data_IF_996855880562
#
_entry.id   IF_996855880562
#
_cell.length_a   1.000
_cell.length_b   1.000
_cell.length_c   1.000
_cell.angle_alpha   90.00
_cell.angle_beta   90.00
_cell.angle_gamma   90.00
#
_symmetry.space_group_name_H-M   'P 1'
#
loop_
_entity.id
_entity.type
_entity.pdbx_description
1 polymer ?
#
# COMPACT_ATOMS: atom_id res chain seq x y z
N UNK A 1 -16.87 15.87 5.51
CA UNK A 1 -15.87 14.64 4.61
C UNK A 1 -14.72 15.27 4.66
N UNK A 2 -13.56 14.00 4.87
CA UNK A 2 -11.91 14.87 5.02
C UNK A 2 -11.96 14.68 3.19
N UNK A 3 -11.67 15.81 2.46
CA UNK A 3 -10.99 16.44 1.64
C UNK A 3 -9.51 16.72 1.24
N UNK A 4 -8.71 15.55 1.25
CA UNK A 4 -7.17 16.20 0.70
C UNK A 4 -6.87 16.78 -0.67
N UNK A 5 -6.43 18.09 -0.41
CA UNK A 5 -5.73 18.75 -1.85
C UNK A 5 -4.48 17.62 -2.23
N UNK A 6 -3.56 17.75 -1.20
CA UNK A 6 -2.42 17.04 -1.77
C UNK A 6 -2.30 15.35 -0.79
N UNK A 7 -2.14 14.29 -2.05
CA UNK A 7 -2.07 13.30 -1.75
C UNK A 7 -0.82 12.71 -2.17
N UNK A 8 -0.09 11.57 -1.82
CA UNK A 8 0.90 10.47 -1.79
C UNK A 8 0.37 9.33 -1.90
N UNK A 9 0.48 8.34 -3.07
CA UNK A 9 -0.15 7.78 -3.15
C UNK A 9 1.57 6.36 -3.56
N UNK A 10 2.18 5.75 -2.41
CA UNK A 10 2.81 5.05 -1.70
C UNK A 10 3.52 3.49 -2.67
N UNK A 11 4.01 3.23 -3.50
CA UNK A 11 4.63 2.25 -3.71
C UNK A 11 3.15 2.00 -4.75
N UNK A 12 3.18 3.07 -5.57
CA UNK A 12 1.63 3.18 -6.96
C UNK A 12 1.64 2.16 -7.91
N UNK A 13 2.66 1.66 -8.04
CA UNK A 13 2.86 0.42 -9.19
C UNK A 13 2.13 1.41 -10.69
N UNK A 14 1.18 0.67 -10.66
CA UNK A 14 0.93 1.08 -11.83
C UNK A 14 -0.04 2.25 -12.42
N UNK A 15 -0.63 3.12 -11.15
CA UNK A 15 -1.33 4.10 -10.66
C UNK A 15 -2.46 3.25 -10.50
N UNK A 16 -3.22 2.38 -10.31
CA UNK A 16 -4.72 1.95 -10.12
C UNK A 16 -5.32 2.66 -9.07
N UNK A 17 -4.83 2.35 -8.25
CA UNK A 17 -5.15 2.91 -6.89
C UNK A 17 -5.39 4.61 -6.48
N UNK A 18 -4.20 4.71 -7.03
CA UNK A 18 -4.30 6.98 -7.45
C UNK A 18 -5.27 7.11 -8.02
N UNK A 19 -5.37 6.68 -9.28
CA UNK A 19 -6.62 6.68 -10.02
C UNK A 19 -7.62 6.89 -9.48
N UNK A 20 -8.10 5.26 -8.48
CA UNK A 20 -9.34 5.38 -8.19
C UNK A 20 -9.66 6.73 -7.04
N UNK A 21 -8.36 6.55 -6.09
CA UNK A 21 -8.50 7.90 -4.71
C UNK A 21 -8.58 9.46 -5.54
N UNK A 22 -7.91 9.37 -6.75
CA UNK A 22 -8.43 10.80 -7.40
C UNK A 22 -9.47 11.07 -7.39
N UNK A 23 -10.68 10.23 -8.22
CA UNK A 23 -11.31 9.86 -8.59
C UNK A 23 -12.71 10.01 -7.55
N UNK A 24 -12.65 9.21 -6.10
CA UNK A 24 -13.57 9.05 -5.24
C UNK A 24 -13.12 10.75 -4.13
N UNK A 25 -11.91 10.97 -3.48
CA UNK A 25 -11.45 12.41 -3.07
C UNK A 25 -11.30 13.14 -3.39
N UNK A 26 -11.49 13.51 -5.12
CA UNK A 26 -10.96 14.74 -5.35
C UNK A 26 -9.61 15.94 -5.21
N UNK A 27 -8.58 15.04 -4.96
CA UNK A 27 -7.37 15.69 -4.27
C UNK A 27 -7.42 16.86 -5.44
N UNK A 28 -6.58 18.28 -5.05
CA UNK A 28 -6.01 18.79 -6.27
C UNK A 28 -5.33 18.69 -6.40
N UNK A 29 -4.26 17.74 -6.13
CA UNK A 29 -2.87 17.18 -6.82
C UNK A 29 -2.59 15.81 -5.94
N UNK A 30 -2.22 15.09 -6.76
CA UNK A 30 -1.88 13.41 -6.15
C UNK A 30 -0.54 13.03 -6.71
N UNK A 31 0.59 12.20 -6.09
CA UNK A 31 1.41 12.36 -6.82
C UNK A 31 1.57 10.29 -6.60
N UNK A 32 1.80 10.04 -7.55
CA UNK A 32 2.09 8.31 -7.21
C UNK A 32 3.52 8.31 -7.23
N UNK A 33 3.99 7.56 -5.92
CA UNK A 33 5.79 7.58 -5.88
C UNK A 33 5.66 5.63 -6.00
N UNK A 34 6.72 5.56 -6.58
CA UNK A 34 7.10 3.95 -6.91
C UNK A 34 8.72 3.87 -7.04
N UNK A 35 9.74 3.00 -7.03
CA UNK A 35 10.66 3.03 -7.58
C UNK A 35 10.74 2.55 -8.83
N UNK A 36 10.22 1.97 -9.42
CA UNK A 36 9.85 0.69 -10.72
C UNK A 36 9.75 2.61 -11.78
N UNK A 37 10.06 2.83 -12.40
CA UNK A 37 9.73 3.68 -13.91
C UNK A 37 9.31 3.01 -14.43
N UNK A 38 9.17 1.65 -14.75
CA UNK A 38 8.65 1.04 -15.99
C UNK A 38 7.12 0.92 -15.63
N UNK A 39 7.06 0.66 -14.22
CA UNK A 39 5.41 0.27 -13.70
C UNK A 39 5.04 1.97 -13.77
N UNK A 40 5.40 3.08 -13.47
CA UNK A 40 4.72 4.26 -13.60
C UNK A 40 5.16 4.57 -14.97
N UNK A 41 5.69 4.31 -16.30
CA UNK A 41 5.24 4.63 -17.46
C UNK A 41 3.88 4.08 -17.63
N UNK A 42 3.72 3.09 -17.69
CA UNK A 42 2.18 1.93 -17.55
C UNK A 42 1.26 3.08 -16.76
N UNK A 43 1.55 3.45 -16.31
CA UNK A 43 0.71 4.40 -15.06
C UNK A 43 0.28 5.90 -15.54
N UNK A 44 1.16 6.28 -16.43
CA UNK A 44 1.06 7.40 -17.08
C UNK A 44 0.08 7.41 -17.82
N UNK A 45 -0.01 6.21 -18.89
CA UNK A 45 -0.69 6.12 -20.02
C UNK A 45 -2.20 5.53 -19.20
N UNK A 46 -2.22 5.17 -18.36
CA UNK A 46 -3.79 4.50 -17.88
C UNK A 46 -4.02 6.44 -17.03
N UNK A 47 -3.73 6.61 -16.39
CA UNK A 47 -3.97 8.34 -16.06
C UNK A 47 -4.25 9.04 -17.31
N UNK A 48 -3.61 9.21 -18.36
CA UNK A 48 -3.86 9.98 -19.80
C UNK A 48 -5.48 9.43 -19.70
N UNK A 49 -5.72 8.12 -20.11
CA UNK A 49 -6.86 7.28 -20.55
C UNK A 49 -7.98 8.20 -19.91
N UNK A 50 -7.71 8.11 -18.00
CA UNK A 50 -8.68 8.57 -17.39
C UNK A 50 -8.90 9.51 -17.27
N UNK A 51 -8.19 10.74 -17.70
CA UNK A 51 -8.48 12.20 -17.94
C UNK A 51 -7.95 13.04 -16.99
N UNK A 52 -7.35 12.18 -15.62
CA UNK A 52 -6.55 13.02 -14.60
C UNK A 52 -5.35 13.44 -14.98
N UNK A 53 -4.38 13.39 -16.10
CA UNK A 53 -3.18 14.30 -15.71
C UNK A 53 -2.76 15.20 -15.24
N UNK A 54 -3.79 16.11 -15.41
CA UNK A 54 -3.59 17.41 -14.88
C UNK A 54 -3.47 17.69 -12.94
N UNK A 55 -4.12 16.71 -12.54
CA UNK A 55 -4.01 15.56 -11.14
C UNK A 55 -3.38 15.05 -10.44
N UNK A 56 -2.77 14.08 -10.95
CA UNK A 56 -1.94 13.06 -10.99
C UNK A 56 -0.92 12.90 -12.17
N UNK A 57 0.23 12.94 -11.12
CA UNK A 57 1.63 13.10 -11.53
C UNK A 57 2.32 11.74 -10.82
N UNK A 58 3.54 11.37 -11.69
CA UNK A 58 4.64 10.34 -11.06
C UNK A 58 5.76 10.60 -10.64
N UNK A 59 6.67 9.90 -9.39
CA UNK A 59 7.75 10.60 -8.99
C UNK A 59 8.81 9.39 -8.71
N UNK A 60 9.78 9.24 -8.88
CA UNK A 60 10.67 8.21 -8.82
C UNK A 60 11.39 8.56 -7.28
N UNK A 61 10.77 7.53 -6.46
CA UNK A 61 11.38 7.67 -4.77
C UNK A 61 11.16 6.50 -4.53
N UNK A 62 12.49 6.37 -3.31
CA UNK A 62 12.31 5.42 -2.32
C UNK A 62 11.76 5.72 -1.28
N UNK A 63 10.42 4.74 -0.78
CA UNK A 63 9.85 4.72 0.24
C UNK A 63 10.74 5.40 1.58
N UNK A 64 11.77 4.89 1.74
CA UNK A 64 12.74 4.82 2.73
C UNK A 64 13.56 5.95 2.95
N UNK A 65 13.45 7.02 1.89
CA UNK A 65 14.14 8.13 1.65
C UNK A 65 13.55 9.38 0.78
N UNK A 66 12.44 9.47 1.34
CA UNK A 66 11.45 10.53 0.26
C UNK A 66 12.12 12.19 0.03
N UNK A 67 12.22 12.44 -1.15
CA UNK A 67 12.79 14.04 -1.23
C UNK A 67 11.46 14.76 -1.43
N UNK A 68 10.36 14.31 -0.66
CA UNK A 68 9.39 15.68 -0.18
C UNK A 68 10.09 16.55 1.47
N UNK A 69 9.69 17.86 1.20
CA UNK A 69 9.68 18.19 2.39
C UNK A 69 8.13 17.60 3.59
N UNK A 70 9.08 18.07 4.93
CA UNK A 70 7.98 17.42 6.05
C UNK A 70 6.78 18.10 5.91
N UNK A 71 5.84 17.69 6.16
CA UNK A 71 4.40 18.24 6.52
C UNK A 71 4.15 18.67 5.31
N UNK A 72 4.13 18.43 4.00
CA UNK A 72 3.51 18.07 2.81
C UNK A 72 2.15 17.79 2.46
N UNK A 73 2.03 16.49 2.60
CA UNK A 73 0.94 16.19 2.59
C UNK A 73 -0.28 15.64 3.28
N UNK A 74 -1.81 16.13 2.97
CA UNK A 74 -2.75 15.85 3.68
C UNK A 74 -3.62 14.67 3.78
N UNK A 75 -2.87 13.63 2.82
CA UNK A 75 -3.58 12.20 2.84
C UNK A 75 -2.35 11.56 1.87
N UNK A 76 -1.38 10.15 2.65
CA UNK A 76 -0.71 9.05 2.15
C UNK A 76 -1.32 8.34 2.24
N UNK A 77 -1.35 7.12 0.92
CA UNK A 77 -2.34 6.01 0.69
C UNK A 77 -1.05 4.88 0.18
N UNK A 78 -1.40 3.59 0.29
CA UNK A 78 -0.76 2.54 -0.20
C UNK A 78 -1.56 1.14 -0.58
N UNK A 79 -1.16 0.93 -1.46
CA UNK A 79 -2.13 -0.43 -1.65
C UNK A 79 -1.17 -1.54 -2.07
N UNK A 80 -1.10 -2.90 -1.63
CA UNK A 80 -0.83 -4.10 -1.40
C UNK A 80 1.39 -3.85 -2.18
N UNK A 81 1.78 -2.79 -1.56
CA UNK A 81 3.14 -2.26 -1.69
C UNK A 81 3.89 -2.69 -0.65
N UNK A 82 3.26 -1.98 0.57
CA UNK A 82 4.25 -2.32 1.70
C UNK A 82 4.65 -2.95 2.15
N UNK A 83 4.41 -4.22 2.11
CA UNK A 83 5.05 -5.70 2.24
C UNK A 83 6.40 -5.77 1.71
N UNK A 84 6.78 -5.31 0.50
CA UNK A 84 7.85 -4.99 -0.31
C UNK A 84 9.03 -4.17 0.22
N UNK A 85 8.76 -3.27 1.39
CA UNK A 85 9.62 -2.32 1.78
C UNK A 85 10.92 -2.64 2.72
N UNK A 86 12.23 -2.36 1.77
CA UNK A 86 13.40 -2.91 2.62
C UNK A 86 13.50 -3.17 3.94
N UNK A 87 13.05 -1.86 4.43
CA UNK A 87 12.65 -1.33 5.84
C UNK A 87 11.64 -0.67 6.07
N UNK A 88 11.01 -1.32 6.68
CA UNK A 88 9.22 -1.07 6.99
C UNK A 88 9.10 0.21 7.62
N UNK A 89 9.63 0.17 9.34
CA UNK A 89 10.26 1.09 10.30
C UNK A 89 10.35 2.27 9.78
N UNK A 90 11.29 2.66 9.13
CA UNK A 90 11.92 3.95 7.91
C UNK A 90 11.26 4.44 6.92
N UNK A 91 10.61 3.03 6.14
CA UNK A 91 9.64 3.84 5.49
C UNK A 91 8.15 4.69 5.87
N UNK A 92 8.03 3.82 6.99
CA UNK A 92 6.40 4.56 7.82
C UNK A 92 7.01 5.52 8.82
N UNK A 93 8.07 6.21 8.97
CA UNK A 93 8.35 7.59 9.58
C UNK A 93 8.77 8.62 8.40
N UNK A 94 9.29 8.03 7.44
CA UNK A 94 9.37 8.89 6.38
C UNK A 94 7.90 9.62 6.07
N UNK A 95 6.91 8.26 5.95
CA UNK A 95 5.28 8.48 5.61
C UNK A 95 5.02 9.42 6.69
N UNK A 96 5.24 9.11 8.28
CA UNK A 96 4.60 10.40 9.32
C UNK A 96 5.43 11.48 8.97
N UNK A 97 6.64 11.50 8.62
CA UNK A 97 7.30 13.18 8.39
C UNK A 97 6.47 14.17 7.45
N UNK A 98 6.18 13.17 6.02
CA UNK A 98 6.03 14.29 5.08
C UNK A 98 4.53 14.39 5.02
N UNK A 99 3.74 13.79 6.06
CA UNK A 99 2.17 13.90 6.30
C UNK A 99 2.16 15.25 7.36
N UNK A 100 1.56 16.23 7.16
CA UNK A 100 1.18 17.07 7.86
C UNK A 100 0.19 16.38 9.11
N UNK A 101 0.34 17.51 10.22
CA UNK A 101 -0.35 17.22 11.50
C UNK A 101 -1.85 16.81 11.37
N UNK A 102 -2.56 16.13 11.78
CA UNK A 102 -3.69 15.64 11.42
C UNK A 102 -4.16 15.05 9.98
N UNK A 103 -2.89 14.65 9.19
CA UNK A 103 -2.77 14.21 7.87
C UNK A 103 -3.01 12.84 8.18
N UNK A 104 -3.70 11.92 7.28
CA UNK A 104 -3.89 10.36 7.32
C UNK A 104 -3.21 9.73 6.86
N UNK A 105 -3.18 8.40 7.01
CA UNK A 105 -2.31 7.15 6.08
C UNK A 105 -3.38 6.48 5.82
N UNK A 106 -3.52 5.31 5.25
CA UNK A 106 -4.39 4.26 4.83
C UNK A 106 -3.41 3.30 4.00
N UNK A 107 -3.51 2.20 4.61
CA UNK A 107 -2.95 1.27 3.79
C UNK A 107 -3.47 0.19 3.49
N UNK A 108 -3.79 -0.30 2.35
CA UNK A 108 -4.56 -1.85 2.14
C UNK A 108 -3.58 -3.03 2.06
N UNK A 109 -3.30 -3.85 2.70
CA UNK A 109 -2.22 -4.85 2.06
C UNK A 109 -2.76 -6.38 2.71
N UNK A 110 -2.55 -7.60 2.16
CA UNK A 110 -2.72 -8.79 1.94
C UNK A 110 -2.14 -9.34 2.81
N UNK A 111 -2.92 -10.52 3.74
CA UNK A 111 -2.87 -10.40 5.40
C UNK A 111 -3.27 -12.23 5.43
N UNK A 112 -2.70 -13.04 6.15
CA UNK A 112 -3.47 -14.21 6.86
C UNK A 112 -4.65 -14.26 7.21
N UNK A 113 -5.50 -14.81 6.91
CA UNK A 113 -6.57 -15.37 8.65
C UNK A 113 -6.02 -15.78 9.49
N UNK A 114 -6.87 -15.24 10.70
CA UNK A 114 -6.56 -15.58 12.03
C UNK A 114 -7.37 -16.44 12.48
N UNK A 115 -8.47 -16.36 12.15
CA UNK A 115 -9.34 -17.26 12.71
C UNK A 115 -10.10 -18.68 12.05
N UNK A 116 -10.55 -19.22 12.87
CA UNK A 116 -11.16 -20.62 12.31
C UNK A 116 -12.61 -20.48 11.57
N UNK A 117 -12.86 -20.95 10.52
CA UNK A 117 -12.32 -21.81 10.05
C UNK A 117 -11.24 -21.57 8.43
N UNK A 118 -11.57 -19.88 8.07
CA UNK A 118 -10.49 -19.15 7.25
C UNK A 118 -9.10 -19.24 7.48
N UNK A 119 -8.37 -19.69 8.54
CA UNK A 119 -7.16 -19.78 8.60
C UNK A 119 -6.71 -21.03 8.34
N UNK A 120 -7.57 -22.43 8.21
CA UNK A 120 -7.40 -23.60 7.52
C UNK A 120 -7.39 -23.70 6.40
N UNK A 121 -8.27 -23.09 6.18
CA UNK A 121 -9.17 -22.77 4.05
C UNK A 121 -7.96 -21.97 3.52
N UNK A 122 -7.64 -21.05 3.79
CA UNK A 122 -6.39 -20.20 3.57
C UNK A 122 -4.61 -20.78 2.94
N UNK A 123 -4.92 -21.34 4.48
CA UNK A 123 -3.69 -22.39 4.16
C UNK A 123 -3.50 -23.57 3.27
N UNK A 124 -4.56 -24.27 3.10
CA UNK A 124 -4.80 -25.04 2.03
C UNK A 124 -4.76 -24.50 0.90
N UNK A 125 -5.35 -23.78 0.80
CA UNK A 125 -5.85 -23.15 -0.81
C UNK A 125 -4.48 -22.58 -1.03
N UNK A 126 -3.16 -21.75 -0.23
CA UNK A 126 -2.79 -21.03 -0.28
C UNK A 126 -1.06 -21.92 -0.88
N UNK A 127 -1.38 -23.45 -0.04
CA UNK A 127 -0.26 -24.74 -0.28
C UNK A 127 -0.60 -25.53 -1.58
N UNK A 128 -1.18 -25.68 -1.73
CA UNK A 128 -2.26 -26.63 -2.96
C UNK A 128 -2.85 -26.18 -3.77
N UNK A 129 -3.43 -25.43 -4.17
CA UNK A 129 -4.41 -24.79 -4.69
C UNK A 129 -3.49 -23.60 -5.73
N UNK A 130 -2.64 -22.46 -4.79
CA UNK A 130 -2.34 -21.38 -5.44
C UNK A 130 -0.52 -22.10 -6.54
N UNK A 131 -0.37 -23.08 -5.56
CA UNK A 131 1.00 -23.53 -5.91
C UNK A 131 0.91 -24.66 -7.20
N UNK A 132 0.02 -24.76 -7.13
CA UNK A 132 -0.65 -25.74 -8.35
C UNK A 132 -0.88 -25.70 -9.33
N UNK A 133 -1.95 -24.35 -9.34
CA UNK A 133 -2.37 -23.39 -10.39
C UNK A 133 -1.56 -22.48 -10.92
N UNK A 134 -0.89 -21.75 -10.04
CA UNK A 134 0.39 -21.00 -10.97
C UNK A 134 1.19 -22.51 -11.96
N UNK A 135 1.71 -23.61 -11.31
CA UNK A 135 2.58 -24.23 -12.20
C UNK A 135 1.84 -24.58 -14.27
N UNK A 136 0.15 -24.29 -13.61
CA UNK A 136 -0.62 -24.64 -14.98
C UNK A 136 -0.67 -23.38 -15.61
N UNK A 137 -0.47 -21.94 -15.61
CA UNK A 137 -1.05 -21.08 -16.53
C UNK A 137 0.25 -19.81 -16.07
N UNK A 138 1.20 -19.72 -15.28
CA UNK A 138 2.68 -19.07 -14.98
C UNK A 138 3.69 -19.78 -15.48
N UNK A 139 4.30 -19.88 -15.75
CA UNK A 139 5.84 -19.93 -16.21
C UNK A 139 6.73 -19.87 -14.95
N UNK A 140 6.03 -18.78 -14.01
CA UNK A 140 7.17 -18.36 -13.05
C UNK A 140 6.76 -18.68 -11.28
N UNK A 141 6.90 -19.97 -11.08
CA UNK A 141 6.60 -20.39 -10.14
C UNK A 141 7.17 -19.32 -8.76
N UNK A 142 8.38 -18.51 -9.29
CA UNK A 142 9.60 -17.91 -7.95
C UNK A 142 7.98 -16.67 -7.67
N UNK A 143 7.65 -16.56 -8.41
CA UNK A 143 6.66 -14.93 -8.42
C UNK A 143 5.21 -15.36 -6.75
N UNK A 144 5.23 -15.91 -6.85
CA UNK A 144 3.93 -17.05 -6.04
C UNK A 144 4.52 -17.66 -4.76
N UNK A 145 5.58 -18.17 -4.96
CA UNK A 145 6.68 -18.25 -3.52
C UNK A 145 7.00 -17.02 -2.52
N UNK A 146 7.33 -15.92 -3.41
CA UNK A 146 7.82 -14.66 -3.14
C UNK A 146 6.29 -14.17 -2.54
N UNK A 147 5.52 -14.19 -3.43
CA UNK A 147 4.24 -13.55 -2.45
C UNK A 147 4.11 -14.00 -1.22
N UNK A 148 3.68 -15.19 -1.47
CA UNK A 148 3.05 -16.29 -0.25
C UNK A 148 4.85 -15.41 1.09
N UNK A 149 5.81 -15.86 0.92
CA UNK A 149 6.75 -15.86 1.91
C UNK A 149 6.60 -13.98 2.62
N UNK A 150 6.24 -13.04 2.01
CA UNK A 150 6.21 -11.44 2.13
C UNK A 150 4.90 -11.09 2.58
N UNK A 151 3.91 -11.77 2.24
CA UNK A 151 2.46 -11.68 3.38
C UNK A 151 3.01 -12.56 4.66
N UNK A 152 3.40 -13.82 5.32
CA UNK A 152 3.91 -14.50 6.03
C UNK A 152 4.93 -13.20 7.12
N UNK A 153 5.75 -13.03 6.39
CA UNK A 153 6.98 -11.90 6.99
C UNK A 153 6.43 -10.92 7.63
N UNK A 154 5.59 -10.20 6.79
CA UNK A 154 4.26 -8.63 6.78
C UNK A 154 4.01 -9.05 8.14
N UNK A 155 4.40 -7.74 9.14
CA UNK A 155 3.70 -7.71 10.46
C UNK A 155 2.38 -7.26 10.15
N UNK A 156 1.41 -7.96 11.21
CA UNK A 156 -0.21 -7.75 10.87
C UNK A 156 -0.87 -7.77 12.32
N UNK A 157 -1.88 -7.02 12.13
CA UNK A 157 -2.91 -6.42 12.99
C UNK A 157 -1.92 -5.53 14.27
N UNK A 158 -1.99 -5.82 15.53
CA UNK A 158 -1.29 -5.25 16.81
C UNK A 158 -0.33 -5.06 16.40
N UNK A 159 0.66 -5.87 15.58
CA UNK A 159 2.10 -6.06 15.57
C UNK A 159 2.36 -4.38 14.65
N UNK A 160 1.85 -4.42 14.09
CA UNK A 160 1.93 -2.88 12.85
C UNK A 160 1.07 -1.78 13.49
N UNK A 161 -0.18 -2.04 14.81
CA UNK A 161 0.09 -0.88 15.34
C UNK A 161 1.26 -0.29 15.98
N UNK A 162 1.96 -1.12 16.83
CA UNK A 162 3.03 -0.94 17.53
C UNK A 162 4.48 -0.22 16.83
N UNK A 163 4.16 -0.62 15.30
CA UNK A 163 5.12 0.11 14.42
C UNK A 163 4.56 0.92 14.10
N UNK A 164 3.11 1.43 13.74
CA UNK A 164 2.76 3.14 13.68
C UNK A 164 3.38 3.89 14.72
N UNK A 165 2.84 3.58 16.36
CA UNK A 165 3.37 3.73 17.19
C UNK A 165 4.85 4.36 16.91
N UNK A 166 5.72 3.58 17.00
CA UNK A 166 7.27 3.68 16.73
C UNK A 166 7.78 5.14 15.82
N UNK A 167 7.13 5.14 14.62
CA UNK A 167 6.64 5.97 13.61
C UNK A 167 6.03 7.60 13.92
N UNK A 168 5.66 7.24 14.82
CA UNK A 168 5.11 9.18 15.29
C UNK A 168 3.82 8.95 15.07
N UNK A 169 2.72 7.91 14.97
CA UNK A 169 2.15 8.22 14.27
C UNK A 169 0.83 8.19 15.80
N UNK A 170 0.26 9.31 16.00
CA UNK A 170 -0.52 9.87 17.15
C UNK A 170 -2.15 8.77 17.37
N UNK A 171 -2.73 8.46 16.71
CA UNK A 171 -3.57 7.02 16.27
C UNK A 171 -3.59 6.25 15.61
N UNK A 172 -3.58 4.80 15.47
CA UNK A 172 -3.86 3.82 14.43
C UNK A 172 -4.69 2.98 15.12
N UNK A 173 -5.77 2.44 13.54
CA UNK A 173 -6.29 1.07 14.07
C UNK A 173 -6.41 0.59 12.51
N UNK A 174 -7.16 -0.96 12.60
CA UNK A 174 -7.20 -1.46 11.59
C UNK A 174 -8.25 -2.56 11.48
N UNK A 175 -8.27 -2.61 10.45
CA UNK A 175 -9.94 -3.18 9.95
C UNK A 175 -9.49 -4.83 8.91
N UNK A 176 -9.81 -5.73 9.65
CA UNK A 176 -9.88 -7.22 8.42
C UNK A 176 -10.79 -6.96 7.37
N UNK A 177 -10.45 -7.57 6.46
CA UNK A 177 -11.68 -7.63 4.71
C UNK A 177 -11.42 -8.82 4.47
N UNK A 178 -12.52 -9.30 3.78
CA UNK A 178 -12.41 -10.82 2.89
C UNK A 178 -12.06 -11.58 4.01
N UNK A 179 -12.73 -11.67 5.46
CA UNK A 179 -12.32 -12.63 6.33
C UNK A 179 -11.01 -12.65 6.83
N UNK A 180 -10.06 -11.79 6.63
CA UNK A 180 -9.17 -11.77 7.07
C UNK A 180 -7.73 -12.05 5.68
N UNK A 181 -7.98 -11.92 4.63
CA UNK A 181 -7.37 -12.31 3.09
C UNK A 181 -6.60 -11.03 2.91
N UNK A 182 -7.17 -9.85 3.06
CA UNK A 182 -6.70 -8.50 3.54
C UNK A 182 -7.07 -7.45 4.91
N UNK A 183 -6.38 -6.58 5.07
CA UNK A 183 -6.29 -5.50 6.18
C UNK A 183 -6.23 -4.56 5.65
N UNK A 184 -7.32 -3.47 6.32
CA UNK A 184 -6.95 -2.10 5.98
C UNK A 184 -6.19 -1.69 7.36
N UNK A 185 -5.11 -0.32 7.15
CA UNK A 185 -4.73 -0.50 8.23
C UNK A 185 -4.75 1.15 8.20
N UNK A 186 -5.72 2.28 9.15
CA UNK A 186 -5.57 3.58 9.35
C UNK A 186 -4.61 4.51 10.18
N UNK A 187 -3.81 5.52 10.05
CA UNK A 187 -2.92 6.01 10.78
C UNK A 187 -3.28 7.56 10.82
N UNK A 188 -3.34 8.54 12.17
CA UNK A 188 -3.37 9.59 12.03
C UNK A 188 -1.94 10.36 12.90
N UNK A 189 -1.55 11.59 12.04
CA UNK A 189 0.38 12.15 12.45
C UNK A 189 -0.34 13.25 13.67
#
# INVERSE_FOLDING_TARGET
PFRPKQMLDIATGTGDFAILAAKELKPEHLIGADISEGMMAIGREKVKAAGLSDVISFQKEDCTDLSFPDNTFDAVTAAFGIRNFQNLDKGLTEICRVLKKGGHLSIVELTTPVKFPMKQLFRIYSNTFLLNYAKFISKDKSAYEYLNKTIEAFPQGEKMMEIFQKAGFAKSSFRRLTFGICTMYFAEK
#
